data_IF_525135237057
#
_entry.id   IF_525135237057
#
_cell.length_a   1.000
_cell.length_b   1.000
_cell.length_c   1.000
_cell.angle_alpha   90.00
_cell.angle_beta   90.00
_cell.angle_gamma   90.00
#
_symmetry.space_group_name_H-M   'P 1'
#
loop_
_entity.id
_entity.type
_entity.pdbx_description
1 polymer ?
#
# COMPACT_ATOMS: atom_id res chain seq x y z
N UNK A 1 -1.64 2.97 -28.15
CA UNK A 1 -0.88 2.95 -27.33
C UNK A 1 -0.98 3.77 -26.09
N UNK A 2 -1.38 5.25 -26.42
CA UNK A 2 -1.96 5.91 -25.40
C UNK A 2 -3.02 5.45 -24.70
N UNK A 3 -4.17 4.75 -25.23
CA UNK A 3 -5.21 4.12 -24.24
C UNK A 3 -5.13 3.34 -23.54
N UNK A 4 -4.09 2.36 -23.89
CA UNK A 4 -3.17 1.08 -22.79
C UNK A 4 -2.57 1.90 -21.80
N UNK A 5 -1.85 2.92 -22.02
CA UNK A 5 -1.43 3.67 -20.81
C UNK A 5 -2.02 4.41 -19.92
N UNK A 6 -3.10 5.05 -20.29
CA UNK A 6 -4.52 5.63 -19.84
C UNK A 6 -5.19 4.78 -19.39
N UNK A 7 -5.23 4.19 -19.68
CA UNK A 7 -6.32 2.72 -19.51
C UNK A 7 -5.57 2.27 -17.71
N UNK A 8 -4.29 1.62 -18.07
CA UNK A 8 -3.29 1.24 -16.67
C UNK A 8 -3.17 2.62 -15.23
N UNK A 9 -3.30 3.79 -16.35
CA UNK A 9 -3.35 4.93 -15.45
C UNK A 9 -4.48 5.06 -13.92
N UNK A 10 -5.60 4.52 -15.31
CA UNK A 10 -6.85 4.71 -14.48
C UNK A 10 -7.17 3.75 -13.35
N UNK A 11 -6.22 2.55 -13.13
CA UNK A 11 -6.12 1.16 -13.01
C UNK A 11 -5.49 1.17 -11.68
N UNK A 12 -4.71 2.22 -11.81
CA UNK A 12 -3.70 2.13 -10.70
C UNK A 12 -4.51 2.97 -9.70
N UNK A 13 -4.62 4.43 -10.01
CA UNK A 13 -5.76 5.48 -9.39
C UNK A 13 -6.61 4.73 -8.53
N UNK A 14 -7.59 4.33 -9.44
CA UNK A 14 -8.76 3.25 -8.73
C UNK A 14 -8.12 2.47 -7.59
N UNK A 15 -7.37 1.73 -7.76
CA UNK A 15 -6.64 0.75 -6.57
C UNK A 15 -6.21 1.46 -5.78
N UNK A 16 -5.26 2.50 -5.98
CA UNK A 16 -4.91 3.13 -4.94
C UNK A 16 -6.21 4.41 -4.02
N UNK A 17 -7.05 4.55 -4.78
CA UNK A 17 -8.19 4.95 -3.79
C UNK A 17 -8.63 4.18 -2.87
N UNK A 18 -9.18 3.01 -3.48
CA UNK A 18 -9.66 1.53 -2.64
C UNK A 18 -8.81 1.20 -1.78
N UNK A 19 -7.63 1.17 -1.78
CA UNK A 19 -6.28 1.20 -0.80
C UNK A 19 -6.42 2.16 0.63
N UNK A 20 -6.98 3.63 0.31
CA UNK A 20 -7.16 4.58 1.48
C UNK A 20 -8.71 4.79 1.74
N UNK A 21 -9.87 3.83 1.18
CA UNK A 21 -10.77 3.66 2.05
C UNK A 21 -10.81 2.75 3.12
N UNK A 22 -9.83 1.77 3.02
CA UNK A 22 -9.64 0.76 4.17
C UNK A 22 -9.74 1.07 5.69
N UNK A 23 -9.36 2.23 6.03
CA UNK A 23 -9.23 3.00 7.43
C UNK A 23 -10.74 3.25 7.89
N UNK A 24 -11.13 4.10 6.76
CA UNK A 24 -12.36 4.16 6.68
C UNK A 24 -13.62 3.48 6.77
N UNK A 25 -13.10 2.30 5.90
CA UNK A 25 -14.11 0.85 6.29
C UNK A 25 -13.91 0.49 7.77
N UNK A 26 -13.05 0.59 8.35
CA UNK A 26 -12.78 0.00 9.59
C UNK A 26 -13.13 0.32 10.89
N UNK A 27 -13.12 2.76 10.45
CA UNK A 27 -13.86 3.36 11.38
C UNK A 27 -15.45 3.13 11.53
N UNK A 28 -15.58 2.73 10.04
CA UNK A 28 -17.33 2.24 10.15
C UNK A 28 -17.79 1.29 10.72
N UNK A 29 -17.26 0.02 10.72
CA UNK A 29 -17.50 -1.54 11.23
C UNK A 29 -17.70 -0.93 12.54
N UNK A 30 -16.35 -0.39 13.03
CA UNK A 30 -15.89 -0.27 14.57
C UNK A 30 -17.05 0.84 15.39
N UNK A 31 -16.81 1.91 14.90
CA UNK A 31 -17.53 2.68 15.39
C UNK A 31 -19.06 3.11 15.50
N UNK A 32 -19.78 2.00 14.47
CA UNK A 32 -21.18 1.48 13.80
C UNK A 32 -21.29 0.56 14.83
N UNK A 33 -20.77 -0.10 15.76
CA UNK A 33 -21.24 -0.87 17.07
C UNK A 33 -21.38 -2.55 16.14
N UNK A 34 -20.80 -2.68 14.63
CA UNK A 34 -21.48 -3.96 14.11
C UNK A 34 -20.45 -4.92 14.68
N UNK A 35 -18.53 -4.19 15.08
CA UNK A 35 -17.82 -4.98 15.67
C UNK A 35 -17.37 -4.56 16.55
N UNK A 36 -17.20 -5.62 17.83
CA UNK A 36 -17.06 -4.63 19.77
C UNK A 36 -15.56 -4.36 19.30
N UNK A 37 -15.46 -3.19 19.58
CA UNK A 37 -14.28 -2.60 19.91
C UNK A 37 -13.81 -3.04 21.50
N UNK A 38 -12.33 -3.26 21.68
CA UNK A 38 -11.69 -3.42 22.94
C UNK A 38 -11.66 -5.30 23.38
N UNK A 39 -12.31 -6.11 22.78
CA UNK A 39 -12.17 -7.19 23.36
C UNK A 39 -11.67 -8.26 23.90
N UNK A 40 -9.75 -7.51 23.55
CA UNK A 40 -9.20 -8.29 24.65
C UNK A 40 -7.99 -6.97 25.37
N UNK A 41 -8.61 -5.74 25.43
CA UNK A 41 -8.08 -4.44 25.86
C UNK A 41 -8.46 -4.90 28.00
N UNK A 42 -7.23 -4.83 28.17
CA UNK A 42 -6.82 -4.96 29.52
C UNK A 42 -6.01 -6.96 29.42
N UNK A 43 -5.60 -7.04 28.37
CA UNK A 43 -4.92 -8.17 28.65
C UNK A 43 -3.22 -8.15 27.69
N UNK A 44 -2.30 -7.49 29.17
CA UNK A 44 -0.96 -7.23 29.03
C UNK A 44 -0.07 -7.74 27.89
N UNK A 45 -0.31 -9.29 27.76
CA UNK A 45 0.58 -9.74 27.27
C UNK A 45 0.06 -10.00 25.85
N UNK A 46 -1.51 -10.31 25.17
CA UNK A 46 -1.71 -9.84 24.27
C UNK A 46 -1.40 -8.59 23.19
N UNK A 47 -1.92 -7.79 24.06
CA UNK A 47 -1.52 -6.37 23.70
C UNK A 47 0.03 -5.79 23.41
N UNK A 48 0.70 -6.86 24.30
CA UNK A 48 1.99 -6.57 23.65
C UNK A 48 2.70 -7.27 22.67
N UNK A 49 2.13 -8.48 22.33
CA UNK A 49 2.38 -9.22 21.76
C UNK A 49 2.13 -8.61 20.02
N UNK A 50 0.82 -8.19 20.13
CA UNK A 50 -0.10 -7.81 18.60
C UNK A 50 0.81 -6.38 18.51
N UNK A 51 1.83 -5.59 19.84
CA UNK A 51 2.28 -4.21 19.49
C UNK A 51 3.38 -4.78 18.44
N UNK A 52 4.13 -5.62 19.25
CA UNK A 52 5.61 -6.26 18.86
C UNK A 52 5.41 -6.49 17.54
N UNK A 53 4.42 -7.04 16.66
CA UNK A 53 4.07 -8.22 15.61
C UNK A 53 3.89 -6.98 14.81
N UNK A 54 2.76 -6.00 15.21
CA UNK A 54 2.54 -5.03 14.63
C UNK A 54 3.66 -3.89 14.05
N UNK A 55 4.73 -3.97 14.96
CA UNK A 55 6.13 -2.80 14.62
C UNK A 55 6.68 -3.43 14.02
N UNK A 56 6.94 -5.05 14.10
CA UNK A 56 8.24 -5.81 13.43
C UNK A 56 7.38 -5.66 11.83
N UNK A 57 5.87 -5.94 11.60
CA UNK A 57 5.46 -5.67 10.23
C UNK A 57 5.89 -4.33 9.51
N UNK A 58 5.75 -3.33 10.07
CA UNK A 58 5.55 -2.14 9.71
C UNK A 58 7.04 -1.78 9.32
N UNK A 59 7.80 -2.07 9.94
CA UNK A 59 9.21 -1.58 10.00
C UNK A 59 9.80 -2.32 8.59
N UNK A 60 9.69 -3.89 8.94
CA UNK A 60 9.72 -4.84 7.71
C UNK A 60 9.34 -4.50 6.47
N UNK A 61 8.20 -4.71 6.13
CA UNK A 61 7.37 -5.01 4.98
C UNK A 61 7.62 -2.93 4.32
N UNK A 62 7.13 -2.22 4.74
CA UNK A 62 7.37 -0.44 4.40
C UNK A 62 8.86 -0.48 3.52
N UNK A 63 9.45 -0.53 4.58
CA UNK A 63 11.16 -0.91 3.48
C UNK A 63 11.45 -1.62 2.16
N UNK A 64 10.39 -3.04 2.64
CA UNK A 64 10.96 -4.09 1.70
C UNK A 64 9.85 -3.75 0.49
N UNK A 65 8.91 -3.31 0.49
CA UNK A 65 7.83 -2.89 -0.26
C UNK A 65 8.28 -1.85 -1.64
N UNK A 66 8.58 -1.03 -0.78
CA UNK A 66 9.60 0.58 -1.39
C UNK A 66 10.62 -0.09 -2.42
N UNK A 67 11.76 -0.52 -1.37
CA UNK A 67 12.93 -1.29 -2.08
C UNK A 67 12.54 -2.31 -3.54
N UNK A 68 11.97 -3.06 -3.22
CA UNK A 68 11.51 -4.21 -4.50
C UNK A 68 10.88 -3.48 -5.58
N UNK A 69 10.30 -2.94 -5.68
CA UNK A 69 10.10 -1.71 -6.09
C UNK A 69 11.04 -1.47 -7.53
N UNK A 70 12.14 -0.69 -6.58
CA UNK A 70 12.93 0.05 -7.26
C UNK A 70 13.89 -0.98 -8.17
N UNK A 71 14.59 -2.29 -7.44
CA UNK A 71 15.06 -2.71 -7.53
C UNK A 71 15.10 -3.61 -9.19
N UNK A 72 13.80 -4.15 -8.98
CA UNK A 72 13.08 -5.33 -9.80
C UNK A 72 12.56 -4.48 -11.05
N UNK A 73 11.64 -3.33 -10.56
CA UNK A 73 11.50 -2.86 -12.01
C UNK A 73 12.24 -1.67 -12.77
N UNK A 74 12.73 -1.16 -11.97
CA UNK A 74 14.09 0.42 -13.02
C UNK A 74 15.05 -0.80 -13.57
N UNK A 75 15.25 -1.56 -13.14
CA UNK A 75 16.72 -2.39 -13.89
C UNK A 75 16.03 -3.43 -14.54
N UNK A 76 14.90 -3.94 -14.57
CA UNK A 76 14.44 -5.25 -15.94
C UNK A 76 13.45 -4.71 -16.80
N UNK A 77 13.21 -3.89 -16.08
CA UNK A 77 11.90 -3.44 -17.25
C UNK A 77 12.03 -2.41 -18.23
N UNK A 78 13.29 -1.37 -18.28
CA UNK A 78 13.87 -0.80 -19.23
C UNK A 78 14.38 -1.77 -20.59
N UNK A 79 14.99 -3.15 -20.08
CA UNK A 79 15.30 -4.37 -21.25
C UNK A 79 14.03 -4.84 -22.01
N UNK A 80 12.61 -4.26 -21.55
CA UNK A 80 11.60 -5.08 -22.48
C UNK A 80 11.05 -4.09 -23.15
N UNK A 81 10.37 -5.08 -24.06
CA UNK A 81 9.55 -4.26 -24.91
C UNK A 81 8.07 -3.29 -24.36
N UNK A 82 7.82 -2.23 -24.99
CA UNK A 82 6.51 -1.06 -24.21
C UNK A 82 5.54 -2.20 -23.34
N UNK A 83 4.65 -3.01 -24.21
CA UNK A 83 3.60 -3.58 -23.38
C UNK A 83 4.11 -4.24 -22.79
N UNK A 84 5.25 -5.35 -22.60
CA UNK A 84 5.84 -5.95 -21.24
C UNK A 84 5.92 -5.10 -20.60
N UNK A 85 6.95 -4.14 -20.52
CA UNK A 85 7.06 -3.03 -19.48
C UNK A 85 5.73 -2.81 -18.76
N UNK A 86 4.48 -2.14 -19.32
CA UNK A 86 3.47 -1.81 -18.91
C UNK A 86 2.77 -2.82 -18.15
N UNK A 87 2.86 -3.86 -18.40
CA UNK A 87 2.36 -5.15 -17.81
C UNK A 87 2.84 -5.66 -16.39
N UNK A 88 4.35 -5.34 -16.69
CA UNK A 88 5.19 -5.96 -15.51
C UNK A 88 5.17 -4.94 -14.56
N UNK A 89 4.79 -3.25 -14.99
CA UNK A 89 4.40 -2.42 -14.05
C UNK A 89 3.60 -2.40 -13.01
N UNK A 90 2.60 -2.73 -13.79
CA UNK A 90 1.18 -2.37 -13.08
C UNK A 90 1.33 -4.24 -12.22
N UNK A 91 1.81 -4.99 -12.57
CA UNK A 91 1.94 -6.39 -11.62
C UNK A 91 2.81 -6.33 -10.18
N UNK A 92 4.15 -4.87 -10.14
CA UNK A 92 4.73 -4.98 -9.71
C UNK A 92 4.02 -3.78 -8.66
N UNK A 93 3.27 -3.01 -9.36
CA UNK A 93 2.75 -1.80 -8.30
C UNK A 93 1.59 -2.30 -7.71
N UNK A 94 0.83 -3.27 -8.14
CA UNK A 94 -0.14 -3.90 -7.38
C UNK A 94 0.39 -4.57 -5.71
N UNK A 95 1.86 -5.49 -6.20
CA UNK A 95 2.79 -6.38 -5.21
C UNK A 95 2.50 -5.18 -4.03
N UNK A 96 3.31 -4.12 -4.61
CA UNK A 96 4.01 -3.00 -3.68
C UNK A 96 2.86 -2.44 -2.92
N UNK A 97 1.47 -2.42 -3.47
CA UNK A 97 0.63 -1.59 -2.38
C UNK A 97 -0.43 -2.79 -1.62
N UNK A 98 -0.11 -4.06 -2.12
CA UNK A 98 -0.84 -5.16 -1.85
C UNK A 98 -0.02 -5.50 -0.08
N UNK A 99 1.93 -5.18 -0.44
CA UNK A 99 2.83 -5.33 0.48
C UNK A 99 2.75 -4.25 1.54
N UNK A 100 2.05 -2.88 1.40
CA UNK A 100 1.42 -1.74 2.23
C UNK A 100 0.45 -1.83 3.05
N UNK A 101 -0.72 -2.40 2.47
CA UNK A 101 -2.04 -2.88 2.73
C UNK A 101 -1.68 -3.99 3.89
N UNK A 102 -0.95 -4.84 3.70
CA UNK A 102 -0.82 -5.97 5.31
C UNK A 102 -0.71 -5.10 6.57
N UNK A 103 0.29 -4.66 6.95
CA UNK A 103 0.29 -3.78 7.52
C UNK A 103 -0.21 -2.69 8.05
N UNK A 104 -1.05 -2.11 7.36
CA UNK A 104 -2.07 -1.45 7.50
C UNK A 104 -3.41 -2.31 8.21
N UNK A 105 -4.00 -2.87 7.39
CA UNK A 105 -4.99 -3.83 8.19
C UNK A 105 -4.81 -4.20 9.24
N UNK A 106 -3.69 -4.87 9.26
CA UNK A 106 -3.11 -5.74 10.48
C UNK A 106 -3.14 -4.43 11.79
N UNK A 107 -2.76 -3.36 11.95
CA UNK A 107 -2.53 -2.56 12.80
C UNK A 107 -3.46 -1.87 13.33
N UNK A 108 -4.62 -1.74 12.12
CA UNK A 108 -5.83 -1.16 12.30
C UNK A 108 -6.46 -2.31 13.29
N UNK A 109 -6.80 -2.81 12.42
CA UNK A 109 -7.15 -4.63 13.33
C UNK A 109 -6.52 -4.57 14.93
N UNK A 110 -5.38 -4.74 15.29
CA UNK A 110 -4.73 -4.49 16.73
C UNK A 110 -4.84 -3.27 16.95
N UNK A 111 -5.08 -1.91 16.55
CA UNK A 111 -5.74 -0.57 17.65
C UNK A 111 -7.05 -1.45 17.92
N UNK A 112 -8.31 -1.59 17.12
CA UNK A 112 -9.41 -1.79 17.68
C UNK A 112 -9.66 -2.88 18.69
N UNK A 113 -8.63 -4.19 18.60
CA UNK A 113 -8.58 -5.34 19.41
C UNK A 113 -8.50 -5.06 20.42
N UNK A 114 -7.37 -4.20 20.90
CA UNK A 114 -6.81 -3.39 21.97
C UNK A 114 -6.89 -2.41 22.54
N UNK A 115 -7.41 -1.44 21.51
CA UNK A 115 -7.57 0.06 21.73
C UNK A 115 -6.00 1.11 22.28
N UNK A 116 -4.94 -0.05 22.09
CA UNK A 116 -3.89 0.36 22.05
C UNK A 116 -3.38 1.47 20.90
N UNK A 117 -2.96 2.78 21.32
CA UNK A 117 -2.34 3.94 19.94
C UNK A 117 -1.37 3.68 19.38
N UNK A 118 -0.32 2.44 19.61
CA UNK A 118 0.79 1.65 19.25
C UNK A 118 -0.22 1.48 17.34
N UNK A 119 -0.74 0.73 17.58
CA UNK A 119 -1.33 -0.28 15.95
C UNK A 119 -1.56 0.88 15.53
N UNK A 120 -2.64 2.18 16.05
CA UNK A 120 -3.03 3.18 14.87
C UNK A 120 -1.88 3.73 14.80
N UNK A 121 -0.74 4.03 15.45
CA UNK A 121 0.77 4.92 14.48
C UNK A 121 0.83 4.22 13.68
N UNK A 122 1.37 2.81 13.83
CA UNK A 122 1.84 2.42 13.13
C UNK A 122 0.95 2.16 11.34
N UNK A 123 0.04 1.99 11.28
CA UNK A 123 -1.04 1.83 10.30
C UNK A 123 -1.48 3.28 9.82
N UNK A 124 -1.35 4.45 10.07
CA UNK A 124 -1.08 6.00 10.10
C UNK A 124 0.41 5.73 9.20
N UNK A 125 1.27 5.09 9.59
CA UNK A 125 2.45 5.16 8.89
C UNK A 125 2.64 4.67 7.54
N UNK A 126 1.88 2.98 7.58
CA UNK A 126 1.87 2.49 6.65
C UNK A 126 0.94 3.11 5.34
N UNK A 127 0.04 4.11 6.01
CA UNK A 127 -0.57 4.53 5.11
C UNK A 127 0.04 6.05 4.62
N UNK A 128 0.85 6.39 5.29
CA UNK A 128 1.47 7.60 4.75
C UNK A 128 2.87 6.98 3.72
N UNK A 129 3.20 5.93 4.21
CA UNK A 129 4.29 5.20 3.02
C UNK A 129 3.65 5.38 1.69
N UNK A 130 2.52 4.91 1.45
CA UNK A 130 1.58 4.70 0.60
C UNK A 130 1.49 6.24 -0.49
N UNK A 131 1.70 7.35 -0.24
CA UNK A 131 1.65 8.24 -0.63
C UNK A 131 2.97 8.33 -1.39
N UNK A 132 4.15 7.33 -1.49
CA UNK A 132 5.45 7.25 -2.11
C UNK A 132 4.99 6.46 -3.20
N UNK A 133 3.93 6.33 -3.36
CA UNK A 133 3.72 5.13 -4.41
C UNK A 133 2.50 5.33 -5.02
N UNK A 134 1.78 7.06 -5.27
CA UNK A 134 0.45 7.80 -5.87
C UNK A 134 0.58 7.23 -7.22
N UNK A 135 -0.08 6.86 -8.22
CA UNK A 135 0.04 6.67 -9.79
C UNK A 135 0.10 8.13 -10.20
N UNK A 136 1.23 8.34 -11.07
CA UNK A 136 1.30 10.15 -11.11
C UNK A 136 2.30 9.12 -13.26
N UNK A 137 1.28 10.17 -14.19
CA UNK A 137 1.37 10.26 -15.09
C UNK A 137 3.26 10.50 -15.71
N UNK A 138 3.41 11.44 -14.61
CA UNK A 138 5.00 11.52 -14.76
C UNK A 138 5.82 11.03 -14.22
N UNK A 139 5.21 10.33 -13.30
CA UNK A 139 5.85 9.19 -12.42
C UNK A 139 6.18 7.91 -13.27
N UNK A 140 5.17 7.07 -13.95
CA UNK A 140 4.98 6.14 -14.66
C UNK A 140 6.01 6.71 -15.94
N UNK A 141 6.59 7.81 -16.75
CA UNK A 141 6.47 8.03 -17.67
C UNK A 141 8.25 7.77 -17.38
N UNK A 142 8.57 8.45 -15.74
CA UNK A 142 10.13 8.74 -15.52
C UNK A 142 10.69 6.94 -15.30
N UNK A 143 10.19 6.60 -14.65
CA UNK A 143 10.38 5.21 -14.22
C UNK A 143 10.63 4.16 -15.29
N UNK A 144 9.64 4.15 -16.17
CA UNK A 144 9.51 3.75 -17.39
C UNK A 144 10.57 3.73 -18.46
N UNK A 145 11.29 5.12 -18.25
CA UNK A 145 12.49 6.13 -19.43
C UNK A 145 11.53 6.62 -20.85
N UNK A 146 10.53 6.42 -20.58
CA UNK A 146 8.90 6.25 -21.77
C UNK A 146 9.67 7.79 -22.61
N UNK A 147 9.89 8.07 -23.95
CA UNK A 147 9.45 8.87 -24.71
C UNK A 147 8.51 10.52 -24.63
N UNK A 148 9.23 11.54 -24.78
CA UNK A 148 8.43 12.25 -24.38
C UNK A 148 7.37 12.69 -25.65
N UNK A 149 7.56 11.93 -26.96
CA UNK A 149 6.74 11.62 -27.51
C UNK A 149 4.92 11.46 -27.56
N UNK A 150 5.08 10.56 -26.22
CA UNK A 150 3.90 10.13 -25.95
C UNK A 150 2.41 11.15 -25.33
N UNK A 151 3.08 12.62 -25.25
CA UNK A 151 2.68 13.51 -25.58
C UNK A 151 1.47 14.31 -26.41
N UNK A 152 1.55 13.69 -27.54
CA UNK A 152 0.80 14.54 -28.90
C UNK A 152 -0.22 13.58 -29.33
#
# INVERSE_FOLDING_TARGET
MKEKFKKLLLAQKGKFIAYWTIPVWFVVLYETGVCNKGIHAGNIQLEYILQSVGILLTIGLIPFALRIFNLNLVKRIKEYPLERALASYKLWSDVRLFLLAVPAILNFSFYYITLNTTGLFCGAMAMLASLFCVPSENRIKNELDLPEEINE
#
